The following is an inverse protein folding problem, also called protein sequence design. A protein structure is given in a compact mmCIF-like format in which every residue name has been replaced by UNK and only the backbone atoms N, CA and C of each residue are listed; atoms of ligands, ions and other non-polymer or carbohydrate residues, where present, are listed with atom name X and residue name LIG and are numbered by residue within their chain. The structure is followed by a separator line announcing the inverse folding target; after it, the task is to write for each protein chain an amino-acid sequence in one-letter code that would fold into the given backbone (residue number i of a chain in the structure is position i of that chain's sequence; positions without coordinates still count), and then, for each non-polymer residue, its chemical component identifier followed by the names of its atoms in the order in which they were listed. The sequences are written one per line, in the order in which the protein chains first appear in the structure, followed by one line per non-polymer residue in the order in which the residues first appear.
data_IF_324162788630
#
_entry.id   IF_324162788630
#
_cell.length_a   1.000
_cell.length_b   1.000
_cell.length_c   1.000
_cell.angle_alpha   90.00
_cell.angle_beta   90.00
_cell.angle_gamma   90.00
#
_symmetry.space_group_name_H-M   'P 1'
#
loop_
_entity.id
_entity.type
_entity.pdbx_description
1 polymer ?
#
# COMPACT_ATOMS: atom_id res chain seq x y z
N UNK A 1 -18.78 14.19 -6.16
CA UNK A 1 -18.56 15.10 -5.27
C UNK A 1 -17.50 14.60 -4.24
N UNK A 2 -16.41 14.60 -3.85
CA UNK A 2 -15.85 13.74 -3.25
C UNK A 2 -16.53 13.43 -1.73
N UNK A 3 -15.96 12.52 -1.32
CA UNK A 3 -16.21 12.42 0.16
C UNK A 3 -15.78 12.99 1.32
N UNK A 4 -16.91 13.28 2.30
CA UNK A 4 -16.29 14.00 3.67
C UNK A 4 -15.94 13.44 4.58
N UNK A 5 -14.37 12.94 5.31
CA UNK A 5 -14.45 13.24 6.38
C UNK A 5 -13.76 13.43 7.48
N UNK A 6 -14.92 13.83 8.43
CA UNK A 6 -14.60 14.85 9.51
C UNK A 6 -14.97 16.12 9.18
N UNK A 7 -15.26 16.73 8.25
CA UNK A 7 -15.94 17.37 7.59
C UNK A 7 -15.10 18.30 6.29
N UNK A 8 -13.74 17.74 6.33
CA UNK A 8 -12.48 17.63 5.00
C UNK A 8 -12.87 16.60 4.02
N UNK A 9 -12.48 17.19 3.12
CA UNK A 9 -12.79 16.58 1.68
C UNK A 9 -11.72 14.91 1.79
N UNK A 10 -12.22 14.08 1.33
CA UNK A 10 -11.21 12.65 1.35
C UNK A 10 -11.41 11.70 0.25
N UNK A 11 -10.61 11.05 -0.37
CA UNK A 11 -10.48 9.81 -1.24
C UNK A 11 -10.55 8.91 -0.04
N UNK A 12 -11.92 7.94 -0.48
CA UNK A 12 -11.96 6.91 0.39
C UNK A 12 -12.08 5.88 -0.31
N UNK A 13 -11.12 4.80 -0.01
CA UNK A 13 -10.51 3.43 -0.83
C UNK A 13 -10.97 2.22 0.05
N UNK A 14 -11.86 1.38 -0.37
CA UNK A 14 -12.61 -0.07 0.58
C UNK A 14 -12.19 -1.09 0.04
N UNK A 15 -11.74 -2.23 0.75
CA UNK A 15 -11.23 -3.19 0.32
C UNK A 15 -11.90 -4.01 0.35
N UNK A 16 -12.99 -4.97 0.06
CA UNK A 16 -13.63 -6.29 0.83
C UNK A 16 -13.35 -7.78 -0.10
N UNK A 17 -13.50 -8.70 1.03
CA UNK A 17 -12.62 -10.01 0.58
C UNK A 17 -11.45 -10.45 1.20
N UNK A 18 -11.19 -11.34 0.74
CA UNK A 18 -9.83 -11.45 0.80
C UNK A 18 -9.01 -12.68 -0.46
N UNK A 19 -8.04 -12.44 -0.81
CA UNK A 19 -7.16 -13.34 -1.55
C UNK A 19 -6.76 -14.53 -1.14
N UNK A 20 -6.34 -15.32 -2.18
CA UNK A 20 -6.08 -16.65 -2.15
C UNK A 20 -4.34 -16.75 -2.14
N UNK A 21 -4.37 -16.30 -2.83
CA UNK A 21 -2.41 -15.76 -3.72
C UNK A 21 -2.43 -14.18 -3.62
N UNK A 22 -1.15 -14.55 -2.03
CA UNK A 22 -0.47 -13.08 -1.94
C UNK A 22 0.20 -12.65 -3.82
N UNK A 23 0.70 -13.59 -4.71
CA UNK A 23 1.25 -12.66 -5.98
C UNK A 23 -0.09 -12.66 -6.65
N UNK A 24 -1.33 -12.59 -6.47
CA UNK A 24 -2.66 -12.11 -7.27
C UNK A 24 -2.83 -10.69 -7.11
N UNK A 25 -2.62 -10.06 -5.69
CA UNK A 25 -2.25 -8.62 -5.59
C UNK A 25 -1.68 -7.53 -6.47
N UNK A 26 -0.67 -8.63 -7.60
CA UNK A 26 0.37 -7.86 -8.13
C UNK A 26 -0.69 -6.87 -9.32
N UNK A 27 -2.41 -7.71 -9.54
CA UNK A 27 -3.04 -7.38 -10.53
C UNK A 27 -3.70 -6.44 -9.78
N UNK A 28 -3.93 -6.40 -8.72
CA UNK A 28 -5.21 -5.47 -7.80
C UNK A 28 -4.07 -4.05 -7.66
N UNK A 29 -2.82 -4.41 -7.21
CA UNK A 29 -1.38 -3.14 -7.12
C UNK A 29 -1.75 -2.23 -8.73
N UNK A 30 -1.81 -2.93 -9.66
CA UNK A 30 -1.47 -2.30 -11.28
C UNK A 30 -3.15 -1.01 -11.61
N UNK A 31 -3.75 -1.43 -10.63
CA UNK A 31 -5.03 -0.44 -10.46
C UNK A 31 -5.06 0.75 -9.29
N UNK A 32 -3.72 0.31 -8.70
CA UNK A 32 -3.81 1.97 -7.82
C UNK A 32 -3.05 2.87 -8.34
N UNK A 33 -3.20 3.66 -8.05
CA UNK A 33 -2.05 5.59 -8.53
C UNK A 33 -1.45 5.63 -7.54
N UNK A 34 -0.42 6.36 -7.50
CA UNK A 34 0.68 7.22 -6.24
C UNK A 34 0.45 6.14 -4.85
N UNK A 35 1.14 5.25 -4.82
CA UNK A 35 0.63 4.20 -3.95
C UNK A 35 2.28 4.60 -2.75
N UNK A 36 2.89 5.49 -3.61
CA UNK A 36 4.46 5.81 -3.12
C UNK A 36 5.52 4.37 -3.50
N UNK A 37 5.22 3.41 -3.98
CA UNK A 37 5.80 2.48 -4.58
C UNK A 37 7.24 3.12 -5.75
N UNK A 38 8.33 2.54 -5.36
CA UNK A 38 9.27 2.87 -6.11
C UNK A 38 9.35 1.86 -7.49
N UNK A 39 8.87 0.96 -7.42
CA UNK A 39 9.07 0.29 -8.60
C UNK A 39 7.62 -0.56 -8.56
N UNK A 40 7.06 -0.95 -9.91
CA UNK A 40 5.70 -2.00 -10.06
C UNK A 40 6.26 -3.50 -9.17
N UNK A 41 4.94 -3.86 -8.55
CA UNK A 41 5.20 -5.21 -7.92
C UNK A 41 5.41 -4.34 -6.05
N UNK A 42 6.31 -3.91 -5.76
CA UNK A 42 6.72 -3.17 -4.43
C UNK A 42 5.75 -3.79 -3.39
N UNK A 43 4.83 -3.15 -3.52
CA UNK A 43 3.55 -3.28 -2.47
C UNK A 43 3.31 -5.06 -2.10
N UNK A 44 3.23 -5.65 -3.54
CA UNK A 44 2.82 -7.59 -3.45
C UNK A 44 4.20 -7.69 -2.50
N UNK A 45 5.36 -7.71 -3.17
CA UNK A 45 6.99 -8.40 -2.74
C UNK A 45 6.39 -7.87 -1.05
N UNK A 46 6.41 -7.02 -0.75
CA UNK A 46 5.93 -5.84 0.68
C UNK A 46 5.17 -7.24 1.22
N UNK A 47 4.30 -7.31 0.99
CA UNK A 47 3.09 -8.50 1.42
C UNK A 47 3.32 -9.67 1.74
N UNK A 48 4.02 -10.04 0.24
CA UNK A 48 4.97 -11.36 1.12
C UNK A 48 5.60 -11.89 2.12
N UNK A 49 6.46 -11.07 2.31
CA UNK A 49 7.19 -11.28 3.44
C UNK A 49 6.85 -10.92 4.97
N UNK A 50 5.10 -10.66 4.99
CA UNK A 50 4.17 -11.00 5.86
C UNK A 50 3.31 -12.40 5.85
N UNK A 51 3.74 -12.99 4.71
CA UNK A 51 2.36 -14.27 4.70
C UNK A 51 1.58 -15.18 5.83
N UNK A 52 1.08 -15.19 6.02
CA UNK A 52 0.48 -16.27 6.82
C UNK A 52 0.30 -15.27 8.25
N UNK A 53 0.44 -14.27 8.55
CA UNK A 53 0.31 -12.79 9.92
C UNK A 53 -1.25 -12.45 9.49
N UNK A 54 -2.22 -12.16 10.13
CA UNK A 54 -3.35 -11.45 10.86
C UNK A 54 -3.51 -10.52 9.25
N UNK A 55 -4.53 -10.03 8.23
CA UNK A 55 -4.45 -9.16 7.57
C UNK A 55 -4.18 -9.20 6.31
N UNK A 56 -2.41 -10.68 6.12
CA UNK A 56 -1.64 -10.60 5.20
C UNK A 56 -2.61 -11.04 4.16
N UNK A 57 -3.57 -11.17 3.58
CA UNK A 57 -4.48 -11.91 2.97
C UNK A 57 -5.83 -10.87 2.52
N UNK A 58 -5.65 -10.24 3.22
CA UNK A 58 -7.09 -9.09 2.60
C UNK A 58 -6.24 -7.42 2.51
N UNK A 59 -7.68 -6.57 2.67
CA UNK A 59 -7.21 -5.50 2.19
C UNK A 59 -6.09 -4.54 3.64
N UNK A 60 -6.15 -5.08 5.19
CA UNK A 60 -5.38 -4.91 6.17
C UNK A 60 -4.32 -4.40 5.61
N UNK A 61 -3.31 -5.84 5.46
CA UNK A 61 -2.36 -5.74 4.72
C UNK A 61 -1.73 -4.80 4.28
N UNK A 62 -2.60 -4.79 3.03
CA UNK A 62 -2.43 -4.40 1.74
C UNK A 62 -2.34 -2.79 1.92
N UNK A 63 -3.56 -2.14 2.31
CA UNK A 63 -3.93 -0.68 2.73
C UNK A 63 -2.72 -0.20 3.29
N UNK A 64 -2.26 -1.47 4.91
CA UNK A 64 -1.20 -0.71 5.65
C UNK A 64 0.52 -1.03 4.86
N UNK A 65 0.31 -1.66 4.04
CA UNK A 65 1.73 -1.35 3.35
C UNK A 65 1.65 -0.30 2.54
N UNK A 66 0.52 0.10 1.66
CA UNK A 66 0.53 1.13 0.97
C UNK A 66 0.84 2.90 1.98
N UNK A 67 0.34 2.56 3.17
CA UNK A 67 0.04 3.47 4.44
C UNK A 67 1.63 3.81 4.62
N UNK A 68 2.44 2.59 4.74
CA UNK A 68 3.89 2.85 5.03
C UNK A 68 4.75 3.15 4.09
N UNK A 69 4.19 2.78 2.60
CA UNK A 69 5.20 3.40 1.50
C UNK A 69 4.55 4.99 1.56
N UNK A 70 3.26 5.96 1.67
CA UNK A 70 3.24 6.92 1.59
C UNK A 70 4.41 7.52 2.76
N UNK A 71 4.35 7.21 4.03
CA UNK A 71 4.81 7.62 5.30
C UNK A 71 6.73 7.64 4.47
N UNK A 72 7.12 6.64 3.54
CA UNK A 72 8.68 6.38 3.65
C UNK A 72 8.82 8.10 2.53
N UNK A 73 7.65 8.23 1.44
CA UNK A 73 7.57 8.93 0.33
C UNK A 73 7.24 10.52 1.20
N UNK A 74 7.08 11.00 2.06
CA UNK A 74 6.80 12.17 3.13
C UNK A 74 7.76 12.40 3.61
N UNK A 75 8.45 10.99 4.17
CA UNK A 75 9.37 11.49 5.19
C UNK A 75 10.92 11.77 3.97
N UNK A 76 11.30 10.96 2.90
CA UNK A 76 11.87 11.57 2.08
C UNK A 76 12.06 12.94 1.46
N UNK A 77 10.71 13.18 1.25
CA UNK A 77 9.97 14.74 0.81
C UNK A 77 11.00 15.90 1.91
N UNK A 78 10.28 15.69 3.36
CA UNK A 78 10.62 16.55 4.35
C UNK A 78 12.26 16.38 4.60
N UNK A 79 12.95 15.42 4.70
CA UNK A 79 14.16 15.06 5.17
C UNK A 79 15.08 15.21 3.79
N UNK A 80 14.92 15.28 2.95
CA UNK A 80 15.86 15.19 2.02
C UNK A 80 16.44 14.07 1.81
N UNK A 81 16.31 12.80 2.34
CA UNK A 81 17.11 11.48 2.09
C UNK A 81 16.44 10.92 1.06
N UNK A 82 17.40 9.61 0.88
CA UNK A 82 16.03 9.08 0.16
C UNK A 82 16.35 7.09 0.69
N UNK A 83 15.36 6.96 1.09
CA UNK A 83 15.15 5.19 2.13
C UNK A 83 15.12 4.34 0.53
N UNK A 84 16.19 3.55 0.94
CA UNK A 84 16.20 2.47 -0.22
C UNK A 84 14.39 2.00 -0.52
N UNK A 85 14.33 1.09 -1.42
CA UNK A 85 13.29 -0.27 -1.29
C UNK A 85 13.79 -1.32 -1.27
N UNK A 86 13.22 -1.62 -0.17
CA UNK A 86 13.82 -2.77 0.31
C UNK A 86 13.79 -3.94 -0.17
N UNK A 87 14.99 -4.18 -0.84
CA UNK A 87 15.26 -5.43 -1.76
C UNK A 87 15.72 -6.53 -1.13
N UNK A 88 14.89 -7.86 -0.33
CA UNK A 88 15.53 -8.93 -0.25
C UNK A 88 15.57 -9.65 -1.72
#
# INVERSE_FOLDING_TARGET
AGEKWAGKDAAVIGMDGKYDKIDEMMYVEKQFASTGSKFVGEVTKKMLEYEGQPGSNDGTGFLQTITALKVREIYEGIAKVKVPAQAN
#
